data_IF_843845645766
#
_entry.id   IF_843845645766
#
_cell.length_a   1.000
_cell.length_b   1.000
_cell.length_c   1.000
_cell.angle_alpha   90.00
_cell.angle_beta   90.00
_cell.angle_gamma   90.00
#
_symmetry.space_group_name_H-M   'P 1'
#
loop_
_entity.id
_entity.type
_entity.pdbx_description
1 polymer ?
#
# COMPACT_ATOMS: atom_id res chain seq x y z
N UNK A 1 7.96 -1.82 5.50
CA UNK A 1 8.04 -3.23 5.50
C UNK A 1 9.32 -3.67 4.85
N UNK A 2 9.23 -2.60 3.47
CA UNK A 2 10.63 -2.85 2.54
C UNK A 2 11.75 -2.68 3.11
N UNK A 3 12.05 -1.89 3.83
CA UNK A 3 13.51 -1.68 4.81
C UNK A 3 13.44 -2.33 5.63
N UNK A 4 12.54 -2.78 5.96
CA UNK A 4 12.53 -4.11 7.47
C UNK A 4 13.44 -5.02 6.83
N UNK A 5 12.71 -5.77 5.46
CA UNK A 5 12.93 -6.61 4.80
C UNK A 5 14.99 -6.43 4.37
N UNK A 6 15.08 -5.46 3.83
CA UNK A 6 16.19 -5.08 2.83
C UNK A 6 17.32 -4.88 4.06
N UNK A 7 17.06 -4.48 5.31
CA UNK A 7 17.39 -4.82 6.79
C UNK A 7 18.19 -6.09 7.06
N UNK A 8 17.14 -6.81 7.13
CA UNK A 8 17.12 -8.46 7.03
C UNK A 8 18.30 -9.65 6.58
N UNK A 9 18.55 -8.53 5.35
CA UNK A 9 19.24 -9.73 4.19
C UNK A 9 21.01 -9.84 4.58
N UNK A 10 21.13 -10.35 4.24
CA UNK A 10 22.47 -11.68 4.63
C UNK A 10 23.62 -10.59 4.50
N UNK A 11 23.66 -8.75 4.14
CA UNK A 11 24.71 -8.13 3.80
C UNK A 11 24.35 -7.53 5.20
N UNK A 12 23.47 -7.16 5.82
CA UNK A 12 22.84 -5.85 6.60
C UNK A 12 22.82 -7.01 8.14
N UNK A 13 22.13 -7.63 8.28
CA UNK A 13 21.87 -9.12 9.27
C UNK A 13 21.08 -8.26 10.49
N UNK A 14 20.64 -7.33 10.39
CA UNK A 14 19.78 -6.61 11.49
C UNK A 14 18.61 -6.95 11.89
N UNK A 15 18.04 -7.00 12.72
CA UNK A 15 17.19 -7.29 13.23
C UNK A 15 16.02 -6.23 13.97
N UNK A 16 14.50 -7.05 13.80
CA UNK A 16 13.62 -6.20 14.71
C UNK A 16 14.06 -6.21 16.06
N UNK A 17 13.98 -5.12 16.76
CA UNK A 17 13.82 -4.84 18.16
C UNK A 17 12.51 -4.45 18.98
N UNK A 18 12.08 -3.49 18.55
CA UNK A 18 10.90 -2.89 18.60
C UNK A 18 9.76 -2.34 17.56
N UNK A 19 8.64 -2.39 18.00
CA UNK A 19 7.41 -2.41 17.29
C UNK A 19 6.55 -1.20 17.81
N UNK A 20 6.14 -0.24 17.17
CA UNK A 20 5.19 0.61 17.14
C UNK A 20 3.90 -0.01 17.33
N UNK A 21 3.21 0.43 18.91
CA UNK A 21 1.78 -0.07 19.16
C UNK A 21 0.97 0.80 18.57
N UNK A 22 0.40 0.29 17.21
CA UNK A 22 -0.43 1.51 16.98
C UNK A 22 -1.74 0.90 17.31
N UNK A 23 -3.19 2.12 18.26
CA UNK A 23 -3.95 1.89 17.88
C UNK A 23 -4.88 0.88 17.25
N UNK A 24 -4.75 1.47 16.06
CA UNK A 24 -5.47 0.65 14.77
C UNK A 24 -4.48 -0.12 14.10
N UNK A 25 -4.62 -1.28 13.68
CA UNK A 25 -3.39 -2.01 12.61
C UNK A 25 -4.07 -1.97 11.12
N UNK A 26 -3.32 -1.60 10.04
CA UNK A 26 -3.83 -1.57 9.00
C UNK A 26 -3.91 -3.02 8.20
N UNK A 27 -5.45 -2.97 7.30
CA UNK A 27 -5.36 -4.40 6.65
C UNK A 27 -5.92 -3.27 5.42
N UNK A 28 -4.92 -3.69 4.32
CA UNK A 28 -4.46 -3.79 3.03
C UNK A 28 -5.61 -4.22 2.44
N UNK A 29 -6.63 -3.25 1.64
CA UNK A 29 -7.59 -3.99 1.04
C UNK A 29 -7.97 -3.36 -0.32
N UNK A 30 -9.14 -3.77 -1.22
CA UNK A 30 -9.05 -3.60 -2.68
C UNK A 30 -10.65 -2.86 -2.53
N UNK A 31 -10.80 -1.41 -2.20
CA UNK A 31 -12.14 -0.89 -2.28
C UNK A 31 -12.62 -0.46 -3.61
N UNK A 32 -13.95 -0.18 -3.96
CA UNK A 32 -14.31 -0.10 -5.28
C UNK A 32 -15.74 0.52 -4.62
N UNK A 33 -16.45 1.33 -5.82
CA UNK A 33 -17.67 1.65 -5.29
C UNK A 33 -18.81 1.07 -6.03
N UNK A 34 -19.49 1.11 -4.82
CA UNK A 34 -20.38 -0.03 -5.06
C UNK A 34 -21.66 0.08 -5.95
N UNK A 35 -21.77 -1.34 -6.59
CA UNK A 35 -22.56 -1.69 -7.46
C UNK A 35 -21.51 -1.21 -9.01
N UNK A 36 -20.57 -1.35 -8.41
CA UNK A 36 -19.20 -1.34 -9.76
C UNK A 36 -19.28 -2.38 -10.97
N UNK A 37 -20.11 -3.71 -10.59
CA UNK A 37 -19.74 -5.05 -10.75
C UNK A 37 -18.85 -5.82 -11.50
N UNK A 38 -17.85 -5.35 -11.10
CA UNK A 38 -16.37 -6.19 -11.23
C UNK A 38 -15.73 -6.84 -10.03
N UNK A 39 -15.49 -8.14 -9.85
CA UNK A 39 -14.49 -8.57 -8.85
C UNK A 39 -12.88 -9.04 -9.50
N UNK A 40 -12.22 -9.09 -8.31
CA UNK A 40 -10.89 -9.50 -8.08
C UNK A 40 -10.51 -9.64 -9.51
N UNK A 41 -10.91 -10.81 -10.50
CA UNK A 41 -10.43 -11.15 -11.17
C UNK A 41 -10.59 -10.40 -12.68
N UNK A 42 -11.48 -9.44 -12.51
CA UNK A 42 -11.29 -8.31 -13.57
C UNK A 42 -10.98 -7.07 -13.35
N UNK A 43 -10.02 -7.29 -12.88
CA UNK A 43 -9.18 -5.77 -12.58
C UNK A 43 -8.14 -5.39 -14.05
N UNK A 44 -8.06 -6.30 -14.93
CA UNK A 44 -7.35 -6.23 -16.04
C UNK A 44 -7.92 -4.89 -16.94
N UNK A 45 -7.22 -4.11 -17.33
CA UNK A 45 -7.89 -2.89 -18.10
C UNK A 45 -8.44 -1.75 -17.29
N UNK A 46 -9.11 -2.40 -15.81
CA UNK A 46 -9.27 -0.75 -15.23
C UNK A 46 -8.34 -0.06 -14.78
N UNK A 47 -9.07 1.16 -13.96
CA UNK A 47 -8.16 2.14 -13.32
C UNK A 47 -7.85 1.82 -12.07
N UNK A 48 -6.75 2.78 -11.49
CA UNK A 48 -6.44 1.88 -10.18
C UNK A 48 -5.87 3.23 -9.42
N UNK A 49 -6.24 3.09 -8.07
CA UNK A 49 -5.49 4.33 -7.10
C UNK A 49 -4.04 3.40 -5.93
N UNK A 50 -2.90 4.38 -5.80
CA UNK A 50 -2.66 3.53 -5.21
C UNK A 50 -2.16 4.68 -3.99
N UNK A 51 -1.52 4.84 -2.56
CA UNK A 51 -1.31 5.21 -1.55
C UNK A 51 -0.01 6.08 -2.05
N UNK A 52 1.16 5.46 -2.63
CA UNK A 52 2.59 5.48 -3.05
C UNK A 52 3.16 4.18 -2.83
N UNK A 53 4.32 4.41 -4.54
CA UNK A 53 5.25 3.53 -4.68
C UNK A 53 5.98 3.02 -3.51
N UNK A 54 6.51 1.87 -3.38
CA UNK A 54 6.79 0.52 -2.77
C UNK A 54 6.53 0.92 -1.17
N UNK A 55 5.39 1.12 -0.91
CA UNK A 55 4.73 0.97 0.47
C UNK A 55 4.02 -0.15 0.55
N UNK A 56 3.67 -0.49 1.82
CA UNK A 56 3.45 -1.99 2.11
C UNK A 56 1.74 -2.08 2.03
N UNK A 57 0.68 -0.90 1.95
CA UNK A 57 -0.47 -1.33 1.86
C UNK A 57 -0.93 -0.59 0.53
N UNK A 58 -0.08 0.54 0.27
CA UNK A 58 -0.79 1.02 -1.26
C UNK A 58 0.24 0.12 -2.54
N UNK A 59 1.25 -0.61 -2.45
CA UNK A 59 1.94 -0.77 -3.72
C UNK A 59 2.57 -2.67 -3.13
N UNK A 60 3.12 -2.98 -2.18
CA UNK A 60 3.54 -4.50 -2.18
C UNK A 60 2.68 -5.76 -1.97
N UNK A 61 1.79 -5.20 -0.84
CA UNK A 61 0.80 -5.81 -0.29
C UNK A 61 -0.08 -6.34 -2.15
N UNK A 62 -0.93 -5.43 -2.51
CA UNK A 62 -1.95 -5.29 -3.00
C UNK A 62 -1.15 -6.27 -4.66
N UNK A 63 -0.02 -5.76 -5.23
CA UNK A 63 0.37 -6.25 -6.60
C UNK A 63 1.57 -7.08 -6.25
N UNK A 64 1.96 -7.72 -4.99
CA UNK A 64 2.34 -8.82 -4.62
C UNK A 64 1.92 -10.21 -4.27
N UNK A 65 0.27 -9.32 -4.27
CA UNK A 65 -0.86 -10.77 -3.86
C UNK A 65 -1.33 -10.88 -5.04
N UNK A 66 -1.70 -10.01 -5.91
CA UNK A 66 -2.21 -10.36 -7.34
C UNK A 66 -1.44 -10.87 -8.26
N UNK A 67 0.09 -10.74 -8.34
CA UNK A 67 0.85 -11.76 -8.62
C UNK A 67 1.42 -13.03 -8.39
N UNK A 68 1.39 -13.54 -7.19
CA UNK A 68 1.20 -14.75 -6.30
C UNK A 68 0.50 -15.68 -7.10
N UNK A 69 -0.99 -14.91 -7.37
CA UNK A 69 -2.33 -15.52 -7.36
C UNK A 69 -2.96 -15.53 -8.61
N UNK A 70 -1.68 -15.08 -9.79
CA UNK A 70 -1.71 -15.35 -11.37
C UNK A 70 -3.40 -14.24 -11.35
N UNK A 71 -3.22 -12.95 -10.88
CA UNK A 71 -4.11 -12.28 -11.35
C UNK A 71 -3.20 -10.92 -12.60
N UNK A 72 -2.04 -11.25 -11.97
CA UNK A 72 -1.10 -9.70 -13.03
C UNK A 72 0.15 -11.04 -13.07
N UNK A 73 0.24 -11.39 -14.76
CA UNK A 73 1.18 -11.89 -15.06
C UNK A 73 2.70 -11.35 -15.13
N UNK A 74 3.74 -11.69 -14.47
CA UNK A 74 4.90 -11.13 -14.36
C UNK A 74 5.54 -12.12 -14.39
N UNK A 75 6.80 -12.44 -15.25
CA UNK A 75 8.00 -13.23 -15.79
C UNK A 75 8.98 -13.86 -14.25
N UNK A 76 8.95 -12.37 -13.89
CA UNK A 76 10.12 -11.94 -13.05
C UNK A 76 11.04 -10.71 -13.29
N UNK A 77 12.10 -10.28 -12.53
CA UNK A 77 12.85 -9.31 -12.56
C UNK A 77 14.17 -9.05 -13.83
N UNK A 78 14.28 -10.43 -13.97
CA UNK A 78 14.98 -10.56 -15.30
C UNK A 78 14.58 -10.21 -16.77
N UNK A 79 13.50 -10.97 -16.76
CA UNK A 79 12.17 -10.65 -17.88
C UNK A 79 11.94 -9.08 -17.78
N UNK A 80 11.35 -8.61 -16.97
CA UNK A 80 10.42 -7.47 -17.50
C UNK A 80 10.45 -6.97 -15.59
N UNK A 81 10.63 -5.25 -15.42
CA UNK A 81 10.46 -4.67 -14.18
C UNK A 81 8.83 -4.54 -13.96
N UNK A 82 8.62 -4.68 -12.55
CA UNK A 82 6.56 -4.99 -11.64
C UNK A 82 6.60 -4.21 -12.40
N UNK A 83 6.42 -2.93 -12.61
CA UNK A 83 6.14 -1.42 -12.41
C UNK A 83 5.83 -1.50 -14.16
N UNK A 84 6.34 -2.02 -15.32
CA UNK A 84 5.70 -2.87 -16.47
C UNK A 84 4.77 -3.31 -16.43
N UNK A 85 5.11 -4.05 -15.82
CA UNK A 85 3.65 -5.79 -15.35
C UNK A 85 2.32 -4.47 -15.43
N UNK A 86 2.47 -4.08 -14.50
CA UNK A 86 1.20 -3.31 -13.57
C UNK A 86 1.29 -2.30 -14.49
N UNK A 87 1.81 -1.87 -15.14
CA UNK A 87 1.85 -0.38 -16.09
C UNK A 87 0.70 -0.76 -17.19
N UNK A 88 1.08 -2.03 -17.85
CA UNK A 88 0.34 -3.19 -18.67
C UNK A 88 -1.00 -3.77 -18.44
N UNK A 89 -1.27 -3.99 -17.32
CA UNK A 89 -2.23 -4.83 -16.48
C UNK A 89 -3.38 -3.59 -16.51
N UNK A 90 -3.46 -2.19 -15.90
CA UNK A 90 -4.29 -1.35 -15.64
C UNK A 90 -4.46 -0.23 -16.74
N UNK A 91 -5.17 0.39 -16.84
CA UNK A 91 -5.82 0.93 -18.31
C UNK A 91 -5.09 2.67 -17.35
N UNK A 92 -5.11 2.86 -16.90
CA UNK A 92 -4.43 4.43 -16.22
C UNK A 92 -4.14 3.59 -14.28
N UNK A 93 -3.15 4.39 -13.72
CA UNK A 93 -3.13 4.85 -12.81
C UNK A 93 -2.90 5.60 -12.23
N UNK A 94 -2.96 6.03 -10.88
CA UNK A 94 -2.36 7.32 -10.09
C UNK A 94 -1.17 6.08 -8.70
N UNK A 95 0.17 6.02 -9.14
CA UNK A 95 1.05 5.64 -8.69
C UNK A 95 1.74 6.23 -7.93
N UNK A 96 2.01 7.41 -7.33
CA UNK A 96 2.85 8.67 -6.27
C UNK A 96 4.05 8.14 -6.44
N UNK A 97 5.54 8.66 -6.86
CA UNK A 97 6.66 7.89 -6.35
C UNK A 97 7.49 7.13 -7.34
N UNK A 98 6.50 6.93 -8.36
CA UNK A 98 6.86 6.05 -9.75
C UNK A 98 7.36 6.73 -10.79
N UNK A 99 8.62 6.24 -11.39
CA UNK A 99 8.83 7.02 -12.72
C UNK A 99 8.14 7.26 -13.72
N UNK A 100 7.48 8.22 -13.52
CA UNK A 100 6.60 9.03 -15.09
C UNK A 100 7.62 8.86 -16.22
N UNK A 101 9.17 9.61 -16.21
CA UNK A 101 9.33 9.29 -17.48
C UNK A 101 9.32 8.03 -17.85
N UNK A 102 9.40 7.06 -17.35
CA UNK A 102 9.67 5.32 -17.74
C UNK A 102 8.26 4.89 -17.93
N UNK A 103 7.17 5.43 -17.04
CA UNK A 103 5.75 4.54 -17.05
C UNK A 103 4.85 6.01 -16.77
N UNK A 104 4.67 6.36 -17.68
CA UNK A 104 3.48 7.82 -17.92
C UNK A 104 1.98 6.97 -17.53
N UNK A 105 1.42 5.72 -17.56
CA UNK A 105 0.42 5.44 -17.58
C UNK A 105 0.28 5.03 -16.20
N UNK A 106 1.31 4.64 -15.28
CA UNK A 106 1.42 4.75 -13.41
C UNK A 106 1.33 5.97 -13.19
N UNK A 107 1.17 7.17 -13.75
CA UNK A 107 0.96 8.48 -13.16
C UNK A 107 -0.33 9.32 -13.83
N UNK A 108 -0.81 8.73 -14.94
CA UNK A 108 -1.64 9.41 -15.89
C UNK A 108 -3.18 9.65 -14.97
N UNK A 109 -3.60 8.90 -13.59
CA UNK A 109 -4.84 9.33 -13.26
C UNK A 109 -4.37 10.16 -11.83
N UNK A 110 -2.85 10.84 -11.55
CA UNK A 110 -2.40 11.46 -10.35
C UNK A 110 -3.50 13.01 -10.91
N UNK A 111 -3.58 13.58 -9.81
CA UNK A 111 -3.77 15.10 -9.77
C UNK A 111 -2.16 15.67 -9.08
N UNK A 112 -1.51 16.31 -9.74
CA UNK A 112 -0.28 16.92 -8.94
C UNK A 112 1.67 16.56 -9.69
N UNK A 113 2.51 16.33 -9.07
CA UNK A 113 3.34 15.96 -9.57
C UNK A 113 3.54 14.39 -9.38
N UNK A 114 2.85 13.54 -9.09
CA UNK A 114 2.92 12.46 -9.03
C UNK A 114 4.02 11.64 -8.13
N UNK A 115 4.41 12.48 -7.31
CA UNK A 115 5.84 12.58 -6.00
C UNK A 115 5.30 11.39 -4.84
N UNK A 116 5.78 10.83 -4.01
CA UNK A 116 5.07 10.49 -2.86
C UNK A 116 5.46 11.69 -1.64
N UNK A 117 4.81 12.92 -2.16
CA UNK A 117 4.93 13.75 -1.29
C UNK A 117 3.18 14.57 -1.31
N UNK A 118 3.13 15.76 -0.19
CA UNK A 118 1.74 16.31 -0.35
C UNK A 118 1.43 17.17 -1.69
N UNK A 119 2.78 17.05 -2.57
CA UNK A 119 2.63 18.10 -3.87
C UNK A 119 1.49 17.25 -4.90
N UNK A 120 1.56 16.03 -4.26
CA UNK A 120 0.27 14.85 -5.29
C UNK A 120 -0.79 14.73 -4.26
N UNK A 121 -1.95 15.71 -4.75
CA UNK A 121 -3.04 15.42 -4.18
C UNK A 121 -3.81 13.75 -4.01
N UNK A 122 -3.37 13.03 -4.86
CA UNK A 122 -3.73 11.70 -4.36
C UNK A 122 -2.43 10.57 -3.65
N UNK A 123 -1.32 11.34 -3.00
CA UNK A 123 -0.58 10.54 -2.26
C UNK A 123 -1.34 10.38 -0.70
N UNK A 124 -0.70 9.12 -0.34
CA UNK A 124 -0.77 8.18 0.91
C UNK A 124 -2.60 7.94 0.73
N UNK A 125 -3.02 7.22 1.79
CA UNK A 125 -4.17 5.82 1.72
C UNK A 125 -5.39 7.05 1.51
N UNK A 126 -5.67 8.16 2.19
CA UNK A 126 -6.79 9.52 1.89
C UNK A 126 -6.54 9.58 0.60
N UNK A 127 -5.90 10.11 0.26
CA UNK A 127 -5.36 10.04 -1.05
C UNK A 127 -5.90 9.30 -2.26
N UNK A 128 -5.36 8.23 -2.04
CA UNK A 128 -5.80 6.95 -2.70
C UNK A 128 -7.41 6.79 -3.09
N UNK A 129 -7.99 6.85 -1.69
CA UNK A 129 -9.67 6.44 -1.71
C UNK A 129 -9.84 8.52 -2.16
N UNK A 130 -9.41 9.35 -2.28
CA UNK A 130 -9.91 10.90 -2.64
C UNK A 130 -10.16 10.10 -4.30
N UNK A 131 -8.91 9.75 -4.75
CA UNK A 131 -8.73 9.25 -5.88
C UNK A 131 -9.68 8.44 -6.50
N UNK A 132 -10.15 7.25 -5.82
CA UNK A 132 -11.86 6.47 -6.68
C UNK A 132 -12.62 7.13 -5.97
N UNK A 133 -13.16 8.12 -5.15
CA UNK A 133 -13.95 9.35 -4.80
C UNK A 133 -14.51 9.96 -5.96
N UNK A 134 -13.62 10.50 -6.68
CA UNK A 134 -13.53 11.70 -7.85
C UNK A 134 -13.15 10.90 -9.04
N UNK A 135 -13.41 9.21 -9.14
CA UNK A 135 -14.02 8.92 -10.55
C UNK A 135 -12.62 8.82 -11.40
N UNK A 136 -11.26 8.90 -10.40
CA UNK A 136 -10.08 9.16 -11.03
C UNK A 136 -9.50 7.29 -11.36
N UNK A 137 -10.03 6.77 -10.22
CA UNK A 137 -9.67 5.05 -10.35
C UNK A 137 -10.96 4.62 -10.31
N UNK A 138 -10.56 3.45 -10.59
CA UNK A 138 -11.98 2.27 -9.96
C UNK A 138 -11.79 1.23 -9.32
N UNK A 139 -10.71 0.99 -8.74
CA UNK A 139 -10.24 0.22 -7.65
C UNK A 139 -9.36 1.35 -6.63
N UNK A 140 -8.89 1.40 -5.67
CA UNK A 140 -8.04 1.93 -4.49
C UNK A 140 -7.70 0.81 -3.53
N UNK A 141 -6.55 0.26 -3.92
CA UNK A 141 -5.57 -0.03 -2.90
C UNK A 141 -5.30 0.68 -2.20
N UNK A 142 -5.73 0.68 -0.74
CA UNK A 142 -5.91 1.17 0.87
C UNK A 142 -5.57 0.50 1.84
N UNK A 143 -5.53 1.18 3.31
CA UNK A 143 -5.92 0.99 4.47
C UNK A 143 -7.13 0.93 4.80
N UNK A 144 -8.25 -0.06 5.04
CA UNK A 144 -9.11 0.10 5.44
C UNK A 144 -9.76 1.14 6.29
N UNK A 145 -8.90 2.23 7.45
CA UNK A 145 -9.48 3.31 7.80
C UNK A 145 -9.51 4.14 7.06
N UNK A 146 -9.06 4.48 5.80
CA UNK A 146 -8.82 5.56 4.91
C UNK A 146 -10.69 5.49 4.38
N UNK A 147 -10.88 4.57 4.32
CA UNK A 147 -12.71 4.59 4.08
C UNK A 147 -13.66 5.40 5.33
N UNK A 148 -13.85 6.25 5.25
CA UNK A 148 -14.81 7.23 6.79
C UNK A 148 -15.70 6.36 7.03
N UNK A 149 -16.57 5.92 8.27
CA UNK A 149 -17.23 5.39 8.58
C UNK A 149 -18.74 5.96 7.80
N UNK A 150 -18.79 6.99 7.83
CA UNK A 150 -19.68 7.63 7.15
C UNK A 150 -20.14 7.29 5.52
N UNK A 151 -19.08 7.09 5.30
CA UNK A 151 -19.16 6.93 3.57
C UNK A 151 -19.22 5.46 3.45
N UNK A 152 -18.83 4.49 4.35
CA UNK A 152 -18.71 2.72 3.48
C UNK A 152 -19.61 2.20 3.17
N UNK A 153 -20.89 2.64 3.06
CA UNK A 153 -21.97 2.02 2.46
C UNK A 153 -22.08 2.45 0.91
N UNK A 154 -21.46 3.51 0.12
CA UNK A 154 -21.18 3.62 -0.65
C UNK A 154 -20.59 2.59 -1.43
N UNK A 155 -19.26 2.24 -0.80
CA UNK A 155 -17.84 1.22 -1.61
C UNK A 155 -18.25 -0.32 -0.81
N UNK A 156 -17.17 -0.95 -1.31
CA UNK A 156 -17.64 -2.50 -1.24
C UNK A 156 -15.74 -3.07 -1.29
N UNK A 157 -15.39 -3.97 -0.61
CA UNK A 157 -14.07 -4.94 -0.92
C UNK A 157 -14.24 -5.80 -1.76
N UNK A 158 -13.10 -5.69 -2.70
CA UNK A 158 -13.20 -7.34 -4.11
C UNK A 158 -12.26 -7.64 -2.75
N UNK A 159 -12.57 -8.99 -2.66
CA UNK A 159 -11.55 -10.43 -1.92
C UNK A 159 -11.22 -11.55 -3.17
N UNK A 160 -10.19 -12.00 -2.72
CA UNK A 160 -9.39 -12.62 -3.41
C UNK A 160 -9.74 -13.77 -3.57
N UNK A 161 -11.24 -14.65 -3.16
CA UNK A 161 -11.95 -16.04 -3.70
C UNK A 161 -12.66 -14.95 -4.47
N UNK A 162 -12.91 -13.74 -5.43
CA UNK A 162 -13.72 -12.90 -5.88
C UNK A 162 -15.10 -12.29 -5.36
N UNK A 163 -15.63 -13.15 -4.23
CA UNK A 163 -16.63 -12.26 -3.46
C UNK A 163 -16.24 -10.62 -3.52
N UNK A 164 -17.40 -10.02 -3.56
CA UNK A 164 -17.19 -8.77 -2.83
C UNK A 164 -17.85 -8.44 -1.32
N UNK A 165 -17.62 -7.85 -0.52
CA UNK A 165 -18.05 -7.47 1.07
C UNK A 165 -18.02 -6.31 1.47
N UNK A 166 -18.48 -6.19 2.10
CA UNK A 166 -19.18 -4.50 2.87
C UNK A 166 -17.62 -4.49 3.23
N UNK A 167 -17.84 -3.05 3.43
CA UNK A 167 -16.04 -2.38 3.79
C UNK A 167 -15.83 -3.31 5.71
N UNK A 168 -17.21 -3.34 6.27
CA UNK A 168 -16.68 -3.49 7.73
C UNK A 168 -16.19 -5.27 7.43
N UNK A 169 -16.44 -5.99 6.97
CA UNK A 169 -16.02 -7.51 6.36
C UNK A 169 -14.16 -7.10 6.45
N UNK A 170 -13.60 -6.51 6.67
CA UNK A 170 -12.25 -6.16 6.22
C UNK A 170 -11.10 -7.17 6.36
N UNK A 171 -11.66 -7.78 7.82
CA UNK A 171 -10.71 -8.60 8.78
C UNK A 171 -10.53 -9.75 8.23
N UNK A 172 -11.95 -10.27 7.08
CA UNK A 172 -11.67 -11.49 6.20
C UNK A 172 -12.28 -11.57 5.07
N UNK A 173 -11.85 -10.14 4.49
CA UNK A 173 -11.47 -9.62 2.98
C UNK A 173 -10.59 -8.78 3.19
N UNK A 174 -9.46 -8.94 2.85
CA UNK A 174 -8.02 -8.35 2.95
C UNK A 174 -7.09 -9.06 1.93
N UNK A 175 -6.30 -8.56 1.83
CA UNK A 175 -4.95 -8.89 1.25
C UNK A 175 -3.65 -9.31 2.07
N UNK A 176 -3.71 -8.32 3.33
CA UNK A 176 -3.22 -8.81 4.31
C UNK A 176 -3.38 -8.09 5.68
N UNK A 177 -2.81 -8.42 6.89
CA UNK A 177 -2.41 -7.20 7.62
C UNK A 177 -1.29 -6.37 7.58
N UNK A 178 -0.91 -5.36 7.58
CA UNK A 178 0.29 -4.75 7.66
C UNK A 178 0.97 -4.97 8.75
N UNK A 179 2.11 -5.48 8.91
CA UNK A 179 3.10 -5.34 10.27
C UNK A 179 3.14 -4.05 11.08
N UNK A 180 3.81 -3.43 11.98
CA UNK A 180 3.71 -2.33 12.25
C UNK A 180 5.12 -1.65 12.06
N UNK A 181 5.44 -0.36 12.08
CA UNK A 181 6.60 0.25 11.77
C UNK A 181 7.77 -0.24 12.60
N UNK A 182 8.78 -0.74 12.67
CA UNK A 182 9.98 -1.04 13.56
C UNK A 182 10.88 -1.01 13.48
N UNK A 183 11.56 -0.66 14.80
CA UNK A 183 13.18 -0.29 14.97
C UNK A 183 14.09 -1.64 14.61
N UNK A 184 14.80 -1.63 13.38
CA UNK A 184 15.83 -2.60 13.65
C UNK A 184 17.09 -1.78 14.03
N UNK A 185 17.98 -3.35 14.46
CA UNK A 185 19.32 -2.89 14.99
C UNK A 185 19.84 -3.91 14.30
N UNK A 186 21.34 -3.75 15.17
CA UNK A 186 22.21 -5.09 14.97
C UNK A 186 21.94 -6.45 15.72
N UNK A 187 22.39 -6.94 15.62
CA UNK A 187 22.43 -8.35 16.12
C UNK A 187 22.96 -8.22 17.86
N UNK A 188 24.37 -7.64 17.66
CA UNK A 188 25.11 -7.33 18.83
C UNK A 188 24.82 -6.13 19.76
N UNK A 189 23.50 -5.32 19.45
CA UNK A 189 22.94 -4.27 20.21
C UNK A 189 22.38 -4.44 21.37
N UNK A 190 22.78 -3.68 22.09
CA UNK A 190 22.43 -3.63 23.94
C UNK A 190 20.69 -3.43 23.82
N UNK A 191 19.73 -4.51 23.71
CA UNK A 191 18.28 -3.99 23.67
C UNK A 191 17.68 -3.03 24.67
N UNK A 192 18.40 -3.36 25.94
CA UNK A 192 17.93 -2.61 27.50
C UNK A 192 17.87 -0.85 26.87
N UNK A 193 19.68 -0.59 26.48
CA UNK A 193 19.85 0.86 26.08
C UNK A 193 19.43 1.08 25.45
N UNK A 194 18.54 0.61 24.11
CA UNK A 194 18.00 1.20 23.23
C UNK A 194 16.38 1.37 23.29
N UNK A 195 15.90 0.18 24.35
CA UNK A 195 14.53 0.56 24.88
C UNK A 195 14.50 1.64 25.83
N UNK A 196 15.81 1.54 27.03
CA UNK A 196 15.32 2.71 27.49
C UNK A 196 15.55 4.37 27.44
N UNK A 197 16.43 4.11 25.68
CA UNK A 197 16.24 5.54 25.33
C UNK A 197 14.82 6.11 24.55
N UNK A 198 14.16 4.61 24.06
CA UNK A 198 13.23 5.34 23.31
C UNK A 198 12.18 5.71 24.12
N UNK A 199 11.82 5.47 25.18
CA UNK A 199 11.09 5.14 26.85
C UNK A 199 11.51 6.77 27.02
N UNK A 200 12.31 7.24 26.98
CA UNK A 200 12.55 9.10 27.64
C UNK A 200 12.10 9.76 25.91
N UNK A 201 12.01 9.57 25.14
CA UNK A 201 11.23 10.09 23.63
C UNK A 201 9.60 10.41 23.75
N UNK A 202 9.38 11.29 23.46
CA UNK A 202 8.07 11.64 23.16
C UNK A 202 7.18 10.83 22.27
N UNK A 203 6.14 10.47 22.24
CA UNK A 203 6.05 9.70 20.61
C UNK A 203 5.95 10.27 19.70
N UNK A 204 5.52 12.06 20.02
CA UNK A 204 5.49 13.13 18.83
C UNK A 204 6.43 12.89 17.92
N UNK A 205 7.91 12.53 18.59
CA UNK A 205 9.40 13.09 18.03
C UNK A 205 10.10 11.94 17.56
N UNK A 206 9.02 10.48 18.29
CA UNK A 206 9.63 9.14 17.41
C UNK A 206 9.59 9.11 16.16
N UNK A 207 8.37 9.47 15.17
CA UNK A 207 8.07 9.04 14.34
C UNK A 207 8.11 10.52 13.18
N UNK A 208 8.53 11.65 13.31
CA UNK A 208 7.97 12.64 12.76
C UNK A 208 8.51 12.34 11.20
N UNK A 209 7.99 12.39 9.95
CA UNK A 209 7.67 12.44 8.36
C UNK A 209 9.02 13.04 8.27
N UNK A 210 9.29 13.91 8.69
CA UNK A 210 10.37 14.49 7.88
C UNK A 210 12.02 13.92 7.58
N UNK A 211 11.64 12.68 6.69
CA UNK A 211 12.69 12.03 5.78
C UNK A 211 12.53 12.27 4.29
#
# INVERSE_FOLDING_TARGET
>A
MEQMFTGGLNNYLLRPIIAEKKKECCYAVAAVKAGSGFNINELKGKSSCHSCYQRSGGWNTPIGKLIATNKITWEGPDEMPVERAVSEFFSSSCVPGVSKPKYPNLCKACQGDCSCSHNEKYFGDDGAFQCLKNDNGQVAFVCHHAIPESERQNYELLCMDGSRKSVEDYKTCNFAREPARTVIARTDTDLQYVYDVLKQIPASDLFSSQA
#
